data_IF_042101754575
#
_entry.id   IF_042101754575
#
_cell.length_a   1.000
_cell.length_b   1.000
_cell.length_c   1.000
_cell.angle_alpha   90.00
_cell.angle_beta   90.00
_cell.angle_gamma   90.00
#
_symmetry.space_group_name_H-M   'P 1'
#
loop_
_entity.id
_entity.type
_entity.pdbx_description
1 polymer ?
#
# COMPACT_ATOMS: atom_id res chain seq x y z
N UNK A 1 23.35 -2.28 -42.38
CA UNK A 1 22.55 -1.42 -42.22
C UNK A 1 21.11 -1.11 -42.37
N UNK A 2 20.42 -1.14 -41.66
CA UNK A 2 19.03 -1.36 -42.18
C UNK A 2 17.96 -0.15 -41.26
N UNK A 3 17.19 0.84 -41.90
CA UNK A 3 16.97 1.15 -41.98
C UNK A 3 15.58 1.52 -40.64
N UNK A 4 15.22 2.18 -39.71
CA UNK A 4 14.12 2.19 -39.27
C UNK A 4 13.09 2.79 -39.02
N UNK A 5 12.07 3.14 -39.47
CA UNK A 5 10.97 4.47 -39.82
C UNK A 5 10.45 4.50 -38.34
N UNK A 6 10.55 6.17 -38.14
CA UNK A 6 10.28 6.65 -37.24
C UNK A 6 8.58 7.34 -37.52
N UNK A 7 7.91 6.54 -36.69
CA UNK A 7 6.21 7.17 -36.81
C UNK A 7 6.86 7.79 -35.76
N UNK A 8 6.15 9.18 -35.95
CA UNK A 8 5.55 10.34 -35.18
C UNK A 8 4.05 10.79 -34.75
N UNK A 9 3.60 9.99 -33.88
CA UNK A 9 1.92 10.13 -33.85
C UNK A 9 2.05 12.07 -33.16
N UNK A 10 1.64 12.69 -33.52
CA UNK A 10 1.06 14.14 -32.82
C UNK A 10 -0.19 13.87 -33.21
N UNK A 11 -0.62 13.99 -31.65
CA UNK A 11 -2.41 14.12 -31.45
C UNK A 11 -2.78 15.29 -30.34
N UNK A 12 -3.84 16.15 -31.24
CA UNK A 12 -3.80 17.10 -30.96
C UNK A 12 -4.84 17.49 -29.55
N UNK A 13 -4.01 18.53 -28.71
CA UNK A 13 -5.12 19.44 -27.40
C UNK A 13 -6.61 19.28 -27.83
N UNK A 14 -7.55 19.32 -27.44
CA UNK A 14 -8.73 19.66 -27.56
C UNK A 14 -9.37 19.75 -26.06
N UNK A 15 -9.16 21.27 -25.39
CA UNK A 15 -9.75 21.79 -24.39
C UNK A 15 -10.79 22.03 -24.95
N UNK A 16 -12.14 22.11 -23.85
CA UNK A 16 -13.69 22.27 -24.19
C UNK A 16 -14.23 22.86 -22.86
N UNK A 17 -13.86 24.19 -22.48
CA UNK A 17 -14.06 24.99 -21.45
C UNK A 17 -15.56 25.10 -21.96
N UNK A 18 -16.46 25.19 -20.64
CA UNK A 18 -17.80 25.59 -20.47
C UNK A 18 -17.77 26.36 -19.34
N UNK A 19 -18.14 27.41 -19.10
CA UNK A 19 -18.53 28.23 -17.87
C UNK A 19 -20.02 28.35 -17.55
N UNK A 20 -20.79 27.98 -16.40
CA UNK A 20 -21.74 28.37 -15.59
C UNK A 20 -21.42 28.96 -14.86
N UNK A 21 -21.48 30.29 -14.94
CA UNK A 21 -21.90 30.98 -13.11
C UNK A 21 -23.33 31.68 -13.45
N UNK A 22 -23.71 30.95 -11.77
CA UNK A 22 -24.93 31.67 -11.21
C UNK A 22 -24.95 32.19 -10.22
N UNK A 23 -25.89 33.46 -10.67
CA UNK A 23 -25.56 34.85 -9.41
C UNK A 23 -27.09 34.17 -8.39
N UNK A 24 -26.92 34.40 -7.90
CA UNK A 24 -28.11 34.26 -6.42
C UNK A 24 -27.56 35.31 -5.04
N UNK A 25 -28.65 35.85 -4.82
CA UNK A 25 -28.42 37.38 -4.37
C UNK A 25 -28.19 37.10 -2.56
N UNK A 26 -27.56 38.92 -2.54
CA UNK A 26 -27.88 39.43 -1.21
C UNK A 26 -28.96 39.32 -0.56
N UNK A 27 -29.19 38.98 0.85
CA UNK A 27 -29.90 39.31 1.82
C UNK A 27 -29.14 39.77 3.23
N UNK A 28 -29.01 41.12 3.09
CA UNK A 28 -28.45 42.14 4.54
C UNK A 28 -29.58 41.14 5.47
N UNK A 29 -29.67 41.34 6.90
CA UNK A 29 -30.74 41.55 7.93
C UNK A 29 -29.61 41.82 8.83
N UNK A 30 -29.69 43.03 9.28
CA UNK A 30 -29.20 43.73 10.74
C UNK A 30 -30.44 42.91 11.85
N UNK A 31 -29.54 42.26 12.94
CA UNK A 31 -30.61 42.37 13.92
C UNK A 31 -29.60 42.48 15.17
N UNK A 32 -29.56 43.16 15.45
CA UNK A 32 -29.83 43.73 17.32
C UNK A 32 -28.42 42.41 18.45
N UNK A 33 -27.63 43.55 18.65
CA UNK A 33 -27.09 43.12 19.94
C UNK A 33 -27.34 43.13 21.00
N UNK A 34 -27.97 41.78 21.47
CA UNK A 34 -28.56 41.49 22.88
C UNK A 34 -26.92 41.52 23.75
N UNK A 35 -26.46 42.09 25.04
CA UNK A 35 -25.70 42.42 25.78
C UNK A 35 -26.51 41.30 27.38
N UNK A 36 -25.66 40.26 26.91
CA UNK A 36 -26.20 38.68 28.35
C UNK A 36 -25.02 39.16 28.96
N UNK A 37 -25.24 39.59 29.91
CA UNK A 37 -24.11 39.79 31.14
C UNK A 37 -24.00 37.89 31.42
N UNK A 38 -22.66 37.25 31.35
CA UNK A 38 -22.53 35.98 31.53
C UNK A 38 -21.92 36.18 33.51
N UNK A 39 -23.63 35.54 33.79
CA UNK A 39 -23.62 35.08 34.71
C UNK A 39 -22.16 34.12 34.84
N UNK A 40 -21.39 34.21 36.23
CA UNK A 40 -20.20 33.30 36.14
C UNK A 40 -20.40 32.08 36.68
N UNK A 41 -20.24 31.38 35.68
CA UNK A 41 -20.27 29.54 35.74
C UNK A 41 -19.44 29.05 36.85
N UNK A 42 -19.42 28.41 37.77
CA UNK A 42 -18.33 28.17 39.04
C UNK A 42 -17.48 27.06 37.92
N UNK A 43 -16.74 27.74 37.48
CA UNK A 43 -15.32 27.20 37.07
C UNK A 43 -14.81 25.57 37.83
N UNK A 44 -15.62 24.51 38.10
CA UNK A 44 -15.35 23.40 38.57
C UNK A 44 -14.00 22.94 37.43
N UNK A 45 -12.84 23.21 38.25
CA UNK A 45 -11.86 22.51 38.08
C UNK A 45 -11.79 21.02 38.31
N UNK A 46 -11.82 20.26 36.90
CA UNK A 46 -12.48 19.01 36.98
C UNK A 46 -10.62 18.61 37.46
N UNK A 47 -10.46 18.39 38.20
CA UNK A 47 -8.84 17.72 38.67
C UNK A 47 -9.19 16.54 37.97
N UNK A 48 -8.54 16.51 36.74
CA UNK A 48 -8.04 14.95 35.89
C UNK A 48 -7.14 14.89 36.92
N UNK A 49 -7.20 13.88 37.81
CA UNK A 49 -6.82 12.62 38.20
C UNK A 49 -6.25 11.92 37.46
N UNK A 50 -4.79 12.47 36.48
CA UNK A 50 -3.75 11.89 36.48
C UNK A 50 -3.31 10.52 36.78
N UNK A 51 -4.40 9.05 36.62
CA UNK A 51 -3.92 7.73 36.68
C UNK A 51 -2.49 7.44 36.36
N UNK A 52 -2.05 6.60 36.88
CA UNK A 52 -0.76 6.20 36.80
C UNK A 52 -0.33 5.99 35.61
N UNK A 53 -0.28 5.63 34.66
CA UNK A 53 -0.52 5.23 33.24
C UNK A 53 0.00 3.74 33.79
N UNK A 54 0.22 2.30 33.33
CA UNK A 54 0.67 1.33 34.26
C UNK A 54 1.53 1.22 33.43
N UNK A 55 2.93 0.45 33.88
CA UNK A 55 4.18 0.24 32.74
C UNK A 55 3.97 -0.09 31.91
N UNK A 56 3.07 -1.34 31.60
CA UNK A 56 2.97 -2.26 30.14
C UNK A 56 2.34 -1.45 29.33
N UNK A 57 1.39 -0.73 29.64
CA UNK A 57 0.98 0.61 28.11
C UNK A 57 2.22 1.76 27.88
N UNK A 58 2.66 1.96 28.60
CA UNK A 58 3.27 3.25 28.47
C UNK A 58 4.52 2.38 27.79
N UNK A 59 5.28 1.02 27.97
CA UNK A 59 6.47 0.32 27.05
C UNK A 59 5.84 -0.20 25.78
N UNK A 60 4.70 -0.80 25.75
CA UNK A 60 4.03 -0.62 24.53
C UNK A 60 3.84 0.48 23.58
N UNK A 61 3.21 1.71 24.29
CA UNK A 61 3.51 3.04 23.51
C UNK A 61 5.03 3.51 22.90
N UNK A 62 5.63 2.97 23.50
CA UNK A 62 7.13 3.66 23.80
C UNK A 62 7.88 2.62 22.62
N UNK A 63 7.82 1.44 22.64
CA UNK A 63 7.89 0.52 21.56
C UNK A 63 7.23 0.49 20.06
N UNK A 64 5.73 0.84 20.30
CA UNK A 64 4.68 1.66 18.73
C UNK A 64 5.66 2.86 18.11
N UNK A 65 5.83 3.84 19.01
CA UNK A 65 6.71 5.16 18.49
C UNK A 65 8.50 4.85 18.10
N UNK A 66 9.13 4.16 18.66
CA UNK A 66 10.13 3.57 18.08
C UNK A 66 10.12 2.60 16.31
N UNK A 67 8.84 2.18 16.42
CA UNK A 67 8.77 1.31 15.54
C UNK A 67 8.28 2.19 14.13
N UNK A 68 7.65 3.00 14.47
CA UNK A 68 6.89 4.02 14.14
C UNK A 68 8.30 4.85 13.14
N UNK A 69 9.13 5.58 14.12
CA UNK A 69 10.15 5.99 13.84
C UNK A 69 11.30 5.45 12.59
N UNK A 70 11.65 4.18 12.97
CA UNK A 70 12.06 3.50 11.95
C UNK A 70 11.72 3.46 10.82
N UNK A 71 10.01 3.32 10.35
CA UNK A 71 9.49 3.33 9.12
C UNK A 71 10.00 4.68 8.11
N UNK A 72 9.37 5.55 9.31
CA UNK A 72 9.75 7.18 8.68
C UNK A 72 11.42 7.07 8.47
N UNK A 73 12.70 6.23 9.43
CA UNK A 73 13.68 6.52 8.59
C UNK A 73 13.99 5.37 7.34
N UNK A 74 13.51 4.67 7.35
CA UNK A 74 13.26 3.41 6.15
C UNK A 74 13.27 4.33 5.03
N UNK A 75 12.09 4.80 4.92
CA UNK A 75 11.55 5.76 3.47
C UNK A 75 12.04 7.11 3.68
N UNK A 76 12.72 7.94 4.69
CA UNK A 76 12.87 9.52 4.36
C UNK A 76 14.22 9.69 3.38
N UNK A 77 14.93 8.64 3.06
CA UNK A 77 15.76 8.67 2.03
C UNK A 77 16.11 7.53 1.18
N UNK A 78 15.02 6.92 0.75
CA UNK A 78 14.77 5.20 -0.05
C UNK A 78 14.86 5.74 -1.09
N UNK A 79 15.58 5.69 -1.74
CA UNK A 79 15.39 5.23 -3.47
C UNK A 79 14.94 4.46 -4.00
N UNK A 80 14.20 4.26 -5.21
CA UNK A 80 12.90 3.23 -5.60
C UNK A 80 13.24 2.98 -7.26
N UNK A 81 14.08 2.36 -7.71
CA UNK A 81 15.00 2.00 -8.78
C UNK A 81 15.45 3.22 -9.28
N UNK A 82 16.39 3.64 -8.54
CA UNK A 82 17.31 4.88 -9.04
C UNK A 82 16.84 6.52 -9.04
N UNK A 83 15.22 6.65 -8.81
CA UNK A 83 14.47 7.63 -8.56
C UNK A 83 14.06 7.85 -6.90
N UNK A 84 14.40 9.10 -6.21
CA UNK A 84 14.14 9.57 -5.07
C UNK A 84 12.45 8.79 -4.54
N UNK A 85 12.03 8.42 -3.71
CA UNK A 85 10.74 8.23 -3.20
C UNK A 85 9.99 9.50 -3.35
N UNK A 86 10.80 10.96 -2.74
CA UNK A 86 9.65 12.41 -2.75
C UNK A 86 9.17 11.94 -4.34
N UNK A 87 9.82 11.76 -5.09
CA UNK A 87 9.22 11.88 -6.71
C UNK A 87 7.62 11.05 -7.37
N UNK A 88 7.50 9.64 -6.15
CA UNK A 88 6.50 8.81 -6.14
C UNK A 88 5.48 9.26 -5.04
N UNK A 89 6.13 9.73 -3.88
CA UNK A 89 4.81 10.63 -2.72
C UNK A 89 4.18 11.70 -3.05
N UNK A 90 5.56 12.59 -4.02
CA UNK A 90 4.44 13.57 -4.58
C UNK A 90 3.29 13.49 -5.75
N UNK A 91 2.95 12.05 -6.33
CA UNK A 91 2.06 12.04 -7.20
C UNK A 91 0.79 12.04 -6.67
N UNK A 92 -0.06 12.63 -7.26
CA UNK A 92 -1.34 12.81 -6.60
C UNK A 92 -2.35 11.50 -6.77
N UNK A 93 -1.91 10.31 -7.55
CA UNK A 93 -2.68 9.07 -7.20
C UNK A 93 -2.41 8.27 -6.04
N UNK A 94 -1.24 8.41 -5.36
CA UNK A 94 -0.95 8.33 -3.90
C UNK A 94 -1.95 8.18 -2.96
N UNK A 95 -3.01 7.06 -2.52
CA UNK A 95 -3.45 7.06 -1.64
C UNK A 95 -2.94 7.49 -0.45
N UNK A 96 -3.27 8.63 0.71
CA UNK A 96 -2.96 9.02 1.63
C UNK A 96 -2.01 8.46 2.62
N UNK A 97 -3.28 6.92 2.90
CA UNK A 97 -2.33 6.17 3.79
C UNK A 97 -1.40 5.19 3.45
N UNK A 98 -1.00 5.55 2.28
CA UNK A 98 0.56 5.03 1.55
C UNK A 98 1.36 6.37 2.14
N UNK A 99 1.19 7.40 2.10
CA UNK A 99 1.99 9.05 2.57
C UNK A 99 2.19 8.64 4.31
N UNK A 100 1.30 8.58 4.86
CA UNK A 100 1.00 8.05 6.31
C UNK A 100 2.13 6.93 6.67
N UNK A 101 2.01 5.89 5.77
CA UNK A 101 3.23 4.52 6.04
C UNK A 101 4.09 5.12 6.07
N UNK A 102 4.77 5.60 4.75
CA UNK A 102 6.23 5.82 4.51
C UNK A 102 6.72 7.34 5.20
N UNK A 103 5.50 7.80 6.21
CA UNK A 103 5.92 9.10 6.75
C UNK A 103 6.02 8.25 8.27
N UNK A 104 6.25 7.35 8.33
CA UNK A 104 5.87 6.22 10.26
C UNK A 104 4.43 6.68 10.51
N UNK A 105 3.42 7.52 10.07
CA UNK A 105 2.40 7.77 10.71
C UNK A 105 1.51 6.13 11.21
N UNK A 106 1.83 5.39 10.53
CA UNK A 106 1.16 4.32 10.35
C UNK A 106 2.28 2.88 11.06
N UNK A 107 1.25 2.23 11.86
CA UNK A 107 2.30 1.15 12.58
C UNK A 107 1.36 -0.59 12.07
N UNK A 108 2.22 -0.84 11.31
CA UNK A 108 1.43 -2.75 10.53
C UNK A 108 0.57 -3.08 11.89
N UNK A 109 0.21 -3.64 11.72
CA UNK A 109 -0.81 -4.66 13.10
C UNK A 109 -1.67 -4.76 12.11
N UNK A 110 -2.43 -5.95 13.29
CA UNK A 110 -3.53 -6.60 13.20
C UNK A 110 -4.80 -5.92 13.04
N UNK A 111 -4.83 -5.04 12.65
CA UNK A 111 -5.92 -4.05 12.63
C UNK A 111 -6.76 -3.34 10.84
N UNK A 112 -7.73 -2.46 10.91
CA UNK A 112 -8.29 -2.66 9.79
C UNK A 112 -7.52 -1.07 8.92
N UNK A 113 -6.64 -0.28 9.92
CA UNK A 113 -5.76 0.65 9.09
C UNK A 113 -4.54 -0.11 8.08
N UNK A 114 -4.54 -1.16 9.17
CA UNK A 114 -3.36 -2.09 8.11
C UNK A 114 -4.05 -2.38 7.12
N UNK A 115 -4.98 -3.66 7.02
CA UNK A 115 -5.44 -4.00 5.67
C UNK A 115 -6.03 -3.26 5.00
N UNK A 116 -6.78 -2.23 5.44
CA UNK A 116 -6.74 -0.63 4.07
C UNK A 116 -5.29 0.07 3.49
N UNK A 117 -4.64 -0.22 4.19
CA UNK A 117 -3.18 -0.17 3.91
C UNK A 117 -2.51 -1.40 2.60
N UNK A 118 -3.15 -2.41 2.90
CA UNK A 118 -2.89 -3.54 2.31
C UNK A 118 -3.62 -3.71 0.90
N UNK A 119 -4.64 -3.05 0.86
CA UNK A 119 -5.96 -2.79 -0.18
C UNK A 119 -4.86 -1.88 -1.04
N UNK A 120 -4.72 -0.77 -0.36
CA UNK A 120 -4.23 0.07 -1.41
C UNK A 120 -2.98 -0.13 -2.39
N UNK A 121 -1.99 -1.11 -0.86
CA UNK A 121 -0.57 -1.11 -2.45
C UNK A 121 -0.58 -2.35 -3.14
N UNK A 122 -2.03 -3.52 -3.12
CA UNK A 122 -2.11 -4.43 -3.82
C UNK A 122 -3.02 -3.76 -5.62
N UNK A 123 -3.34 -2.86 -5.21
CA UNK A 123 -4.49 -2.20 -6.17
C UNK A 123 -3.10 -2.54 -7.81
N UNK A 124 -3.94 -2.44 -8.70
CA UNK A 124 -3.48 -2.47 -9.87
C UNK A 124 -3.08 -0.80 -10.00
N UNK A 125 -1.60 -0.60 -10.31
CA UNK A 125 -1.00 0.77 -10.27
C UNK A 125 0.02 0.57 -11.42
N UNK A 126 0.14 0.71 -12.15
CA UNK A 126 1.05 1.24 -13.63
C UNK A 126 2.37 1.82 -12.87
N UNK A 127 2.33 3.14 -12.82
CA UNK A 127 3.53 4.06 -12.55
C UNK A 127 3.84 3.78 -10.85
N UNK A 128 2.63 3.55 -10.08
CA UNK A 128 3.52 3.23 -8.61
C UNK A 128 3.56 2.14 -8.33
N UNK A 129 3.44 1.00 -9.04
CA UNK A 129 4.10 -0.17 -8.76
C UNK A 129 5.11 -0.14 -8.11
N UNK A 130 6.21 0.31 -8.69
CA UNK A 130 7.42 0.37 -7.93
C UNK A 130 7.50 0.88 -6.54
N UNK A 131 6.86 2.02 -5.69
CA UNK A 131 6.66 2.16 -4.44
C UNK A 131 5.53 1.34 -3.67
N UNK A 132 4.20 0.86 -4.60
CA UNK A 132 3.49 0.11 -3.90
C UNK A 132 4.30 -1.44 -3.36
N UNK A 133 4.48 -1.72 -4.09
CA UNK A 133 5.65 -3.01 -3.81
C UNK A 133 6.73 -2.78 -2.78
N UNK A 134 7.66 -1.77 -3.25
CA UNK A 134 8.71 -0.87 -2.04
C UNK A 134 8.45 -1.18 -0.26
N UNK A 135 7.01 -0.64 -0.48
CA UNK A 135 5.90 -0.35 1.08
C UNK A 135 5.48 -2.26 1.15
N UNK A 136 4.92 -2.79 0.39
CA UNK A 136 4.19 -3.87 0.33
C UNK A 136 5.68 -4.99 1.03
N UNK A 137 6.72 -5.09 0.31
CA UNK A 137 7.84 -5.89 0.53
C UNK A 137 8.35 -5.50 1.94
N UNK A 138 8.58 -4.26 2.52
CA UNK A 138 8.92 -4.03 3.64
C UNK A 138 7.82 -4.31 4.53
N UNK A 139 6.51 -4.62 4.22
CA UNK A 139 5.66 -5.17 5.58
C UNK A 139 6.16 -6.54 5.54
N UNK A 140 6.04 -7.48 4.11
CA UNK A 140 6.10 -8.87 4.52
C UNK A 140 7.26 -9.01 4.84
N UNK A 141 8.64 -8.12 5.39
CA UNK A 141 9.54 -8.31 6.39
C UNK A 141 9.41 -8.35 7.49
N UNK A 142 8.54 -7.67 7.55
CA UNK A 142 8.11 -7.11 9.26
C UNK A 142 6.83 -8.02 9.81
N UNK A 143 5.66 -8.62 9.20
CA UNK A 143 4.51 -9.22 9.56
C UNK A 143 4.85 -10.93 10.17
N UNK A 144 3.99 -10.86 10.82
CA UNK A 144 4.41 -12.29 11.92
C UNK A 144 3.23 -12.66 12.42
N UNK A 145 2.98 -13.63 12.98
CA UNK A 145 2.01 -14.05 13.58
C UNK A 145 0.17 -13.78 12.84
N UNK A 146 -0.49 -13.36 12.99
CA UNK A 146 -1.71 -13.35 12.52
C UNK A 146 -1.74 -12.48 11.08
N UNK A 147 -0.78 -11.32 11.11
CA UNK A 147 -1.07 -10.78 9.73
C UNK A 147 -0.02 -11.38 9.02
N UNK A 148 0.98 -12.18 9.56
CA UNK A 148 1.73 -12.95 8.46
C UNK A 148 0.66 -14.14 7.70
N UNK A 149 0.16 -14.89 8.32
CA UNK A 149 -0.99 -15.96 8.08
C UNK A 149 -2.11 -14.94 6.51
N UNK A 150 -2.06 -14.05 6.51
CA UNK A 150 -2.77 -13.41 5.73
C UNK A 150 -2.10 -12.62 4.49
N UNK A 151 -0.71 -12.43 4.68
CA UNK A 151 0.49 -11.91 3.74
C UNK A 151 0.12 -12.47 2.13
N UNK A 152 0.19 -13.91 2.43
CA UNK A 152 0.18 -14.34 0.89
C UNK A 152 -1.05 -13.93 0.39
N UNK A 153 -2.02 -14.15 0.64
CA UNK A 153 -3.34 -13.32 0.10
C UNK A 153 -2.94 -12.40 -0.98
N UNK A 154 -2.70 -11.38 -0.13
CA UNK A 154 -2.45 -9.67 -0.89
C UNK A 154 -0.69 -10.49 -1.59
N UNK A 155 -0.13 -10.96 -1.04
CA UNK A 155 1.02 -10.87 -2.26
C UNK A 155 0.38 -11.58 -3.52
N UNK A 156 -0.56 -12.49 -3.87
CA UNK A 156 -1.47 -13.26 -4.84
C UNK A 156 -1.85 -12.06 -5.63
N UNK A 157 -2.72 -11.17 -4.99
CA UNK A 157 -3.59 -10.06 -5.17
C UNK A 157 -2.62 -8.84 -5.58
N UNK A 158 -1.51 -8.34 -5.38
CA UNK A 158 -0.61 -7.45 -5.95
C UNK A 158 0.00 -8.05 -7.35
N UNK A 159 0.42 -9.57 -7.59
CA UNK A 159 0.68 -10.31 -8.54
C UNK A 159 -0.29 -9.93 -9.45
N UNK A 160 -1.13 -10.00 -9.21
CA UNK A 160 -2.63 -10.43 -10.33
C UNK A 160 -2.79 -9.08 -10.47
N UNK A 161 -2.55 -8.37 -10.00
CA UNK A 161 -3.36 -6.83 -10.68
C UNK A 161 -1.89 -6.07 -10.90
N UNK A 162 -0.37 -6.30 -11.13
CA UNK A 162 0.52 -5.64 -11.56
C UNK A 162 1.42 -6.76 -12.22
N UNK A 163 0.44 -7.85 -12.92
CA UNK A 163 1.43 -8.51 -13.53
C UNK A 163 3.00 -8.56 -14.19
N UNK A 164 2.87 -7.73 -15.31
CA UNK A 164 4.25 -6.74 -16.16
C UNK A 164 5.14 -6.91 -15.18
N UNK A 165 5.04 -5.99 -14.00
CA UNK A 165 6.23 -5.41 -13.06
C UNK A 165 6.26 -6.45 -11.77
N UNK A 166 5.26 -7.38 -11.57
CA UNK A 166 5.73 -8.69 -10.40
C UNK A 166 6.50 -9.52 -11.47
N UNK A 167 6.16 -10.12 -12.61
CA UNK A 167 7.89 -10.87 -13.53
C UNK A 167 8.70 -10.58 -12.98
N UNK A 168 8.88 -9.60 -13.49
CA UNK A 168 9.99 -8.75 -13.54
C UNK A 168 11.36 -8.16 -12.33
N UNK A 169 10.27 -8.24 -11.20
CA UNK A 169 10.70 -7.39 -9.95
C UNK A 169 10.14 -7.97 -8.29
N UNK A 170 9.00 -8.50 -8.37
CA UNK A 170 8.70 -9.35 -6.92
C UNK A 170 9.77 -10.51 -6.85
N UNK A 171 10.20 -10.89 -5.91
CA UNK A 171 10.38 -11.58 -5.12
C UNK A 171 10.88 -12.04 -3.55
N UNK A 172 12.03 -12.38 -2.80
CA UNK A 172 11.64 -11.99 -1.51
C UNK A 172 10.97 -12.42 -0.46
N UNK A 173 10.36 -11.47 0.44
CA UNK A 173 9.38 -11.89 1.38
C UNK A 173 8.40 -11.94 0.65
N UNK A 174 7.56 -11.51 -0.46
CA UNK A 174 6.63 -11.56 -0.96
C UNK A 174 6.42 -12.78 -1.43
N UNK A 175 7.77 -13.51 -2.13
CA UNK A 175 7.43 -14.56 -2.97
C UNK A 175 7.72 -15.86 -1.64
N UNK A 176 8.09 -15.74 -0.53
CA UNK A 176 7.93 -16.56 0.60
C UNK A 176 6.32 -16.76 1.34
N UNK A 177 5.70 -15.31 1.43
CA UNK A 177 4.76 -15.40 1.25
C UNK A 177 3.68 -16.32 0.91
N UNK A 178 3.39 -15.47 -0.49
CA UNK A 178 2.84 -16.60 -1.58
C UNK A 178 2.92 -17.65 -1.28
N UNK A 179 4.40 -17.98 -1.59
CA UNK A 179 4.70 -19.71 -1.28
C UNK A 179 4.08 -20.45 -0.38
N UNK A 180 4.35 -19.93 1.00
CA UNK A 180 3.32 -20.29 2.41
C UNK A 180 2.00 -20.59 2.03
N UNK A 181 1.28 -19.42 1.45
CA UNK A 181 -0.08 -19.50 0.85
C UNK A 181 -0.65 -20.78 0.23
N UNK A 182 0.56 -20.86 -0.65
CA UNK A 182 0.18 -22.26 -1.71
C UNK A 182 0.86 -23.32 -0.51
N UNK A 183 1.23 -23.20 0.28
CA UNK A 183 2.01 -24.55 1.00
C UNK A 183 0.95 -25.54 1.95
N UNK A 184 0.59 -24.77 2.73
CA UNK A 184 -0.50 -24.87 3.93
C UNK A 184 -1.53 -25.41 3.13
N UNK A 185 -2.26 -25.32 2.04
CA UNK A 185 -3.39 -26.07 1.28
C UNK A 185 -3.25 -27.38 1.16
N UNK A 186 -1.80 -27.31 0.86
CA UNK A 186 -2.10 -29.30 0.81
C UNK A 186 -1.66 -29.95 -0.77
N UNK A 187 -3.04 -29.16 -1.36
CA UNK A 187 -2.85 -29.18 -2.74
C UNK A 187 -1.88 -28.16 -3.75
N UNK A 188 -0.82 -27.56 -3.42
CA UNK A 188 -0.10 -26.73 -4.26
C UNK A 188 0.63 -26.56 -5.62
N UNK A 189 0.49 -27.98 -5.83
CA UNK A 189 0.27 -28.25 -7.18
C UNK A 189 -0.19 -27.38 -8.19
N UNK A 190 -2.06 -27.87 -7.79
CA UNK A 190 -2.94 -27.12 -8.29
C UNK A 190 -3.37 -25.78 -8.51
N UNK A 191 -3.06 -25.07 -7.45
CA UNK A 191 -2.89 -24.18 -6.58
C UNK A 191 -2.21 -22.99 -7.84
N UNK A 192 -0.98 -23.60 -7.66
CA UNK A 192 0.09 -22.87 -8.87
C UNK A 192 -0.17 -23.25 -10.36
N UNK A 193 -0.86 -23.89 -10.57
CA UNK A 193 -1.05 -23.89 -11.92
C UNK A 193 -2.52 -22.97 -12.23
N UNK A 194 -3.37 -23.03 -11.56
CA UNK A 194 -4.32 -22.14 -11.30
C UNK A 194 -4.23 -20.24 -11.28
N UNK A 195 -2.91 -20.61 -10.55
CA UNK A 195 -2.45 -18.85 -10.25
C UNK A 195 -1.80 -18.91 -11.64
N UNK A 196 -0.91 -19.49 -12.42
CA UNK A 196 0.05 -19.47 -13.53
C UNK A 196 -0.93 -19.22 -14.59
N UNK A 197 -2.41 -20.17 -14.66
CA UNK A 197 -2.98 -19.76 -15.68
C UNK A 197 -3.80 -18.59 -15.74
N UNK A 198 -4.25 -17.95 -14.25
CA UNK A 198 -4.42 -16.37 -14.22
C UNK A 198 -3.51 -15.37 -14.56
N UNK A 199 -2.29 -15.75 -13.98
CA UNK A 199 -1.30 -14.64 -14.90
C UNK A 199 -1.23 -14.77 -15.83
N UNK A 200 -1.05 -15.22 -17.18
CA UNK A 200 -0.75 -16.08 -18.55
C UNK A 200 -2.49 -14.99 -19.46
N UNK A 201 -3.77 -15.20 -18.63
CA UNK A 201 -4.73 -14.42 -19.35
C UNK A 201 -4.82 -12.94 -18.77
N UNK A 202 -4.06 -12.83 -17.54
CA UNK A 202 -4.65 -11.09 -17.48
C UNK A 202 -2.97 -10.74 -18.06
N UNK A 203 -1.57 -11.04 -18.38
CA UNK A 203 -0.58 -10.71 -18.68
C UNK A 203 -0.95 -10.53 -20.37
N UNK A 204 -1.79 -11.64 -20.97
CA UNK A 204 -1.63 -11.22 -22.52
C UNK A 204 -0.50 -11.40 -23.14
N UNK A 205 -0.35 -10.66 -24.27
CA UNK A 205 1.17 -10.45 -24.87
C UNK A 205 1.81 -9.34 -24.23
N UNK A 206 1.55 -9.16 -23.12
CA UNK A 206 2.60 -7.98 -22.56
C UNK A 206 4.19 -8.56 -22.08
N UNK A 207 3.86 -9.83 -21.35
CA UNK A 207 4.82 -10.85 -21.13
C UNK A 207 5.03 -11.73 -21.72
N UNK A 208 6.37 -12.34 -22.06
CA UNK A 208 6.79 -13.34 -23.01
C UNK A 208 6.19 -14.17 -21.81
N UNK A 209 5.88 -15.58 -22.68
CA UNK A 209 5.50 -17.03 -21.96
C UNK A 209 6.92 -17.39 -21.14
N UNK A 210 7.81 -17.22 -21.53
CA UNK A 210 9.41 -17.80 -20.89
C UNK A 210 9.95 -16.98 -19.96
N UNK A 211 9.29 -15.95 -19.38
CA UNK A 211 9.25 -14.88 -18.19
C UNK A 211 8.62 -15.36 -17.15
N UNK A 212 7.07 -15.70 -17.88
CA UNK A 212 6.36 -16.06 -16.73
C UNK A 212 6.71 -17.22 -16.38
N UNK A 213 7.31 -18.46 -17.31
CA UNK A 213 7.61 -19.79 -16.92
C UNK A 213 8.64 -19.72 -15.86
N UNK A 214 9.45 -18.71 -15.56
CA UNK A 214 10.81 -18.46 -14.84
C UNK A 214 10.38 -18.15 -13.43
N UNK A 215 9.36 -17.11 -13.71
CA UNK A 215 8.54 -16.85 -12.46
C UNK A 215 7.49 -17.78 -11.80
N UNK A 216 7.14 -18.30 -12.41
CA UNK A 216 6.42 -19.59 -11.73
C UNK A 216 7.32 -20.59 -11.20
N UNK A 217 8.25 -20.96 -11.64
CA UNK A 217 9.38 -22.07 -11.49
C UNK A 217 9.79 -21.41 -10.12
N UNK A 218 9.62 -20.33 -9.94
CA UNK A 218 10.51 -19.52 -8.56
C UNK A 218 9.37 -19.61 -7.12
N UNK A 219 8.39 -19.34 -7.50
CA UNK A 219 7.34 -19.68 -7.00
C UNK A 219 7.35 -20.86 -6.29
N UNK A 220 7.30 -21.94 -6.94
CA UNK A 220 6.96 -23.30 -7.03
C UNK A 220 8.22 -24.00 -5.85
N UNK A 221 9.15 -23.45 -6.37
CA UNK A 221 10.52 -23.71 -5.45
C UNK A 221 10.39 -23.06 -4.11
N UNK A 222 10.13 -22.03 -4.00
CA UNK A 222 9.44 -21.78 -2.68
C UNK A 222 8.73 -22.57 -1.58
N UNK A 223 7.76 -22.41 -2.37
CA UNK A 223 6.86 -23.65 -2.20
C UNK A 223 6.86 -24.82 -1.45
N UNK A 224 7.76 -25.32 -1.93
CA UNK A 224 8.52 -26.63 -1.80
C UNK A 224 9.05 -26.45 -0.61
N UNK A 225 10.04 -25.34 -0.45
CA UNK A 225 10.50 -25.46 0.75
C UNK A 225 9.79 -25.29 2.52
N UNK A 226 8.48 -24.18 1.81
CA UNK A 226 7.52 -24.11 2.87
C UNK A 226 6.54 -24.84 3.14
N UNK A 227 6.59 -25.90 2.44
CA UNK A 227 5.87 -27.37 2.77
C UNK A 227 6.92 -28.27 3.54
N UNK A 228 8.16 -28.17 3.30
CA UNK A 228 9.24 -29.48 4.38
C UNK A 228 9.20 -28.03 5.97
N UNK A 229 8.62 -27.09 5.60
CA UNK A 229 8.78 -26.36 7.24
C UNK A 229 7.69 -26.77 7.72
N UNK A 230 6.37 -26.59 7.18
CA UNK A 230 5.20 -27.16 7.76
C UNK A 230 5.12 -28.71 8.36
N UNK A 231 5.90 -29.70 7.64
CA UNK A 231 6.22 -30.96 7.71
C UNK A 231 6.86 -31.70 9.25
#
# INVERSE_FOLDING_TARGET
MKFIPIILFCLLVSCKSNNQQEKVPNHKKDLESVIVVPKPETEIQEVVVEQPLNNADSIYALKKEQKMAKIKARFNDCTIYEQPISLYLNNKKVDSIVVDFCEGRIYPSDDEITFNLLESLTKKSDELAPLYYTCFEYLCSQSDGALGEIMGMYAKEFILNNPSFSIEKCGGHCIDHLAFEFAINGAWKYDIKEFSDSLRVISGDLVDSLRINEFIEEVRKATLEAEKDLR
#
